data_IF_642290290942
#
_entry.id   IF_642290290942
#
_cell.length_a   1.000
_cell.length_b   1.000
_cell.length_c   1.000
_cell.angle_alpha   90.00
_cell.angle_beta   90.00
_cell.angle_gamma   90.00
#
_symmetry.space_group_name_H-M   'P 1'
#
loop_
_entity.id
_entity.type
_entity.pdbx_description
1 polymer ?
#
# COMPACT_ATOMS: atom_id res chain seq x y z
N UNK A 1 -7.27 -7.43 2.21
CA UNK A 1 -6.12 -8.34 3.09
C UNK A 1 -5.78 -7.97 3.94
N UNK A 2 -5.57 -6.90 4.11
CA UNK A 2 -4.99 -5.74 4.99
C UNK A 2 -5.49 -6.00 6.44
N UNK A 3 -6.83 -5.61 6.34
CA UNK A 3 -7.80 -5.73 7.11
C UNK A 3 -8.57 -6.94 8.02
N UNK A 4 -8.21 -7.65 6.87
CA UNK A 4 -8.28 -9.06 7.40
C UNK A 4 -6.93 -9.79 8.54
N UNK A 5 -5.74 -8.97 8.09
CA UNK A 5 -4.50 -9.59 9.13
C UNK A 5 -4.46 -9.39 10.15
N UNK A 6 -5.25 -7.72 9.96
CA UNK A 6 -5.23 -7.28 11.57
C UNK A 6 -7.24 -8.12 12.58
N UNK A 7 -7.81 -8.37 11.80
CA UNK A 7 -8.79 -8.95 12.32
C UNK A 7 -8.26 -10.16 13.03
N UNK A 8 -7.50 -11.27 12.06
CA UNK A 8 -7.10 -12.34 12.64
C UNK A 8 -5.90 -12.36 13.76
N UNK A 9 -5.30 -11.02 13.92
CA UNK A 9 -4.38 -10.68 14.76
C UNK A 9 -4.51 -10.74 16.07
N UNK A 10 -6.00 -9.80 16.10
CA UNK A 10 -7.21 -9.53 17.03
C UNK A 10 -7.88 -10.52 17.70
N UNK A 11 -8.10 -11.57 16.96
CA UNK A 11 -8.96 -12.51 17.17
C UNK A 11 -8.29 -14.05 18.11
N UNK A 12 -7.28 -13.91 17.45
CA UNK A 12 -6.27 -15.05 17.54
C UNK A 12 -5.26 -14.70 19.34
N UNK A 13 -5.42 -13.09 19.43
CA UNK A 13 -4.76 -13.03 20.75
C UNK A 13 -5.80 -12.98 21.57
N UNK A 14 -7.31 -13.02 21.26
CA UNK A 14 -8.33 -12.82 22.20
C UNK A 14 -9.09 -14.32 22.49
N UNK A 15 -8.16 -15.20 21.69
CA UNK A 15 -8.75 -16.98 21.92
C UNK A 15 -9.48 -17.00 20.98
N UNK A 16 -9.96 -16.81 19.82
CA UNK A 16 -11.32 -16.66 19.27
C UNK A 16 -10.35 -17.19 17.68
N UNK A 17 -11.43 -18.66 17.29
CA UNK A 17 -11.57 -19.22 15.97
C UNK A 17 -10.94 -17.62 14.67
N UNK A 18 -9.96 -18.12 13.85
CA UNK A 18 -9.63 -17.66 13.05
C UNK A 18 -10.29 -17.94 11.93
N UNK A 19 -10.24 -17.30 10.78
CA UNK A 19 -10.63 -17.76 9.14
C UNK A 19 -9.33 -18.36 8.67
N UNK A 20 -8.73 -19.14 9.45
CA UNK A 20 -7.97 -19.69 8.50
C UNK A 20 -7.43 -21.48 8.85
N UNK A 21 -6.65 -22.05 8.15
CA UNK A 21 -6.59 -23.81 8.26
C UNK A 21 -5.47 -23.84 9.64
N UNK A 22 -4.50 -22.55 9.43
CA UNK A 22 -3.35 -22.77 10.44
C UNK A 22 -3.00 -20.85 10.65
N UNK A 23 -2.96 -20.91 12.21
CA UNK A 23 -2.16 -19.65 12.04
C UNK A 23 -1.07 -19.10 13.35
N UNK A 24 -0.26 -19.01 12.89
CA UNK A 24 0.89 -18.70 14.23
C UNK A 24 1.13 -17.11 14.27
N UNK A 25 0.56 -16.79 15.02
CA UNK A 25 1.11 -15.31 15.71
C UNK A 25 1.98 -14.92 16.89
N UNK A 26 2.73 -14.36 16.50
CA UNK A 26 3.58 -13.84 18.23
C UNK A 26 2.83 -12.70 19.08
N UNK A 27 3.23 -12.82 20.01
CA UNK A 27 2.66 -12.08 20.95
C UNK A 27 2.99 -10.23 20.35
N UNK A 28 1.43 -9.58 20.20
CA UNK A 28 1.58 -8.33 19.83
C UNK A 28 0.90 -7.64 20.92
N UNK A 29 1.53 -6.55 21.24
CA UNK A 29 1.48 -5.23 22.30
C UNK A 29 0.58 -4.36 22.15
N UNK A 30 0.54 -4.10 20.48
CA UNK A 30 -0.44 -3.13 19.84
C UNK A 30 -0.42 -3.44 18.59
N UNK A 31 -1.33 -3.19 18.48
CA UNK A 31 -1.59 -3.25 16.72
C UNK A 31 -2.35 -1.84 16.57
N UNK A 32 -1.56 -1.36 15.35
CA UNK A 32 -1.41 0.35 14.70
C UNK A 32 -2.13 -0.43 13.06
N UNK A 33 -3.00 0.52 13.01
CA UNK A 33 -4.08 0.33 11.53
C UNK A 33 -4.29 1.88 10.99
N UNK A 34 -3.59 2.11 9.87
CA UNK A 34 -4.45 2.95 9.21
C UNK A 34 -3.97 2.48 7.52
N UNK A 35 -5.76 2.47 7.33
CA UNK A 35 -6.35 1.59 6.32
C UNK A 35 -7.75 2.19 5.84
N UNK A 36 -7.52 3.26 4.57
CA UNK A 36 -8.64 4.12 4.25
C UNK A 36 -8.49 5.40 4.85
N UNK A 37 -9.16 6.31 4.14
CA UNK A 37 -8.87 7.80 4.12
C UNK A 37 -10.58 7.65 5.32
N UNK A 38 -10.76 8.33 6.24
CA UNK A 38 -11.86 8.91 7.21
C UNK A 38 -11.54 10.10 6.63
N UNK A 39 -12.10 10.86 5.66
CA UNK A 39 -12.44 12.16 5.72
C UNK A 39 -13.23 12.55 6.55
N UNK A 40 -11.99 13.39 7.68
CA UNK A 40 -12.80 14.14 8.68
C UNK A 40 -13.31 15.68 8.47
N UNK A 41 -14.30 15.43 7.19
CA UNK A 41 -14.19 17.18 6.71
C UNK A 41 -14.70 18.13 8.05
N UNK A 42 -15.61 17.56 8.93
CA UNK A 42 -15.86 17.99 10.26
C UNK A 42 -15.08 19.04 10.72
N UNK A 43 -13.63 18.88 10.83
CA UNK A 43 -12.92 19.26 12.02
C UNK A 43 -11.81 20.39 10.82
N UNK A 44 -12.47 20.67 9.46
CA UNK A 44 -11.47 21.46 8.73
C UNK A 44 -10.34 21.13 8.39
N UNK A 45 -9.68 19.64 9.15
CA UNK A 45 -8.67 19.64 8.43
C UNK A 45 -8.26 18.89 7.09
N UNK A 46 -7.17 18.83 6.19
CA UNK A 46 -6.66 18.29 5.14
C UNK A 46 -6.35 16.80 5.21
N UNK A 47 -7.00 15.86 4.57
CA UNK A 47 -7.20 14.70 4.44
C UNK A 47 -5.63 13.73 5.08
N UNK A 48 -4.71 14.31 4.24
CA UNK A 48 -3.09 14.60 3.86
C UNK A 48 -2.56 14.80 5.70
N UNK A 49 -2.70 15.96 6.29
CA UNK A 49 -2.73 16.03 7.85
C UNK A 49 -2.95 15.55 8.70
N UNK A 50 -3.94 14.37 8.36
CA UNK A 50 -4.98 13.64 9.06
C UNK A 50 -4.17 12.31 9.09
N UNK A 51 -3.59 12.29 8.06
CA UNK A 51 -2.88 10.70 7.71
C UNK A 51 -1.08 10.95 8.26
N UNK A 52 -0.75 12.72 8.15
CA UNK A 52 0.54 12.50 8.97
C UNK A 52 0.18 12.41 10.87
N UNK A 53 -1.22 13.07 11.12
CA UNK A 53 -0.71 13.02 12.61
C UNK A 53 -0.93 11.36 12.91
N UNK A 54 -1.78 10.36 12.31
CA UNK A 54 -1.79 9.29 12.64
C UNK A 54 -0.48 8.67 12.22
N UNK A 55 0.19 8.50 11.28
CA UNK A 55 1.46 7.99 10.89
C UNK A 55 2.33 8.69 12.12
N UNK A 56 2.21 9.70 12.49
CA UNK A 56 4.01 10.08 13.41
C UNK A 56 3.21 9.59 14.87
N UNK A 57 1.79 9.39 15.14
CA UNK A 57 1.24 8.70 15.76
C UNK A 57 1.81 7.13 16.26
N UNK A 58 1.44 6.50 15.17
CA UNK A 58 2.40 5.37 15.08
C UNK A 58 3.71 4.65 15.01
N UNK A 59 4.30 5.80 14.23
CA UNK A 59 6.20 5.78 14.78
C UNK A 59 6.61 6.18 15.86
N UNK A 60 5.80 7.07 16.38
CA UNK A 60 6.37 7.22 18.10
C UNK A 60 5.76 6.40 18.91
N UNK A 61 4.76 5.56 18.82
CA UNK A 61 4.41 4.66 19.86
C UNK A 61 5.04 3.03 19.07
N UNK A 62 4.94 2.67 17.82
CA UNK A 62 5.80 1.51 17.55
C UNK A 62 6.61 0.74 18.13
N UNK A 63 6.54 -0.30 19.24
CA UNK A 63 7.34 -1.50 19.93
C UNK A 63 8.17 -2.57 18.52
N UNK A 64 8.84 -2.96 18.80
CA UNK A 64 9.25 -4.58 18.22
C UNK A 64 8.55 -5.20 18.10
N UNK A 65 7.39 -5.92 19.04
CA UNK A 65 6.49 -6.22 19.25
C UNK A 65 5.27 -6.23 18.64
N UNK A 66 4.72 -4.58 18.34
CA UNK A 66 3.93 -4.16 17.34
C UNK A 66 3.18 -5.18 15.86
N UNK A 67 2.02 -4.59 15.99
CA UNK A 67 2.26 -5.21 14.19
C UNK A 67 1.02 -4.08 13.89
N UNK A 68 1.85 -3.13 12.76
CA UNK A 68 1.79 -1.86 12.01
C UNK A 68 1.10 -2.47 10.51
N UNK A 69 0.23 -2.09 10.25
CA UNK A 69 -0.89 -1.98 8.95
C UNK A 69 -0.84 -0.37 8.34
N UNK A 70 -0.25 -0.30 7.41
CA UNK A 70 -0.37 1.19 6.78
C UNK A 70 -0.72 0.64 4.90
N UNK A 71 -1.52 1.90 4.63
CA UNK A 71 -2.39 1.41 3.41
C UNK A 71 -2.56 2.28 2.88
N UNK A 72 -1.63 2.98 1.40
CA UNK A 72 -1.32 4.00 0.68
C UNK A 72 -0.54 5.70 1.40
N UNK A 73 0.30 5.40 2.12
CA UNK A 73 0.73 6.37 3.07
C UNK A 73 1.36 7.42 1.82
N UNK A 74 1.29 8.76 2.10
CA UNK A 74 1.89 9.80 1.04
C UNK A 74 1.32 10.25 -0.23
N UNK A 75 0.03 9.36 -0.38
CA UNK A 75 -1.40 9.71 -1.26
C UNK A 75 -1.67 10.93 -1.41
N UNK A 76 -1.76 11.87 -0.13
CA UNK A 76 -2.32 12.94 0.16
C UNK A 76 -1.58 14.58 -0.33
N UNK A 77 -0.97 13.99 -1.36
CA UNK A 77 0.60 15.09 -1.65
C UNK A 77 1.06 15.24 -2.70
N UNK A 78 1.80 15.94 -3.11
CA UNK A 78 2.71 15.96 -4.35
C UNK A 78 3.51 14.45 -4.95
N UNK A 79 3.68 13.89 -5.69
CA UNK A 79 3.74 12.58 -5.89
C UNK A 79 5.14 12.16 -5.32
N UNK A 80 6.52 13.06 -5.33
CA UNK A 80 7.61 12.94 -4.89
C UNK A 80 7.74 13.06 -3.09
N UNK A 81 6.89 14.04 -2.90
CA UNK A 81 6.77 14.45 -1.42
C UNK A 81 6.07 13.23 -0.99
N UNK A 82 4.98 12.39 -1.17
CA UNK A 82 4.77 11.43 -1.16
C UNK A 82 5.36 9.97 -0.70
N UNK A 83 6.08 9.77 -1.70
CA UNK A 83 6.97 8.94 -2.62
C UNK A 83 8.44 8.92 -0.82
N UNK A 84 8.46 10.00 -1.04
CA UNK A 84 9.93 10.22 0.13
C UNK A 84 9.34 10.05 1.96
N UNK A 85 8.20 10.66 1.80
CA UNK A 85 7.34 10.42 3.30
C UNK A 85 7.53 8.89 3.48
N UNK A 86 6.98 8.12 1.97
CA UNK A 86 6.75 6.86 2.51
C UNK A 86 7.78 5.97 2.59
N UNK A 87 8.57 5.94 1.97
CA UNK A 87 10.02 5.76 1.68
C UNK A 87 10.38 5.46 3.48
N UNK A 88 11.03 6.87 3.54
CA UNK A 88 12.10 7.12 4.82
C UNK A 88 10.73 6.50 6.04
N UNK A 89 9.34 6.48 5.86
CA UNK A 89 8.49 5.33 6.64
C UNK A 89 9.11 4.17 7.03
N UNK A 90 9.00 3.26 5.79
CA UNK A 90 9.29 2.18 5.64
C UNK A 90 10.76 1.56 6.32
N UNK A 91 12.01 2.75 6.02
CA UNK A 91 12.78 2.55 6.31
C UNK A 91 13.25 2.58 7.80
N UNK A 92 12.45 3.78 8.20
CA UNK A 92 11.97 4.03 9.84
C UNK A 92 11.56 2.59 10.67
N UNK A 93 10.28 2.14 9.69
CA UNK A 93 9.83 0.91 11.00
C UNK A 93 10.94 -0.31 10.54
N UNK A 94 11.35 -0.43 9.68
CA UNK A 94 12.81 -1.35 9.54
C UNK A 94 14.10 -1.70 10.70
N UNK A 95 14.16 -0.41 10.21
CA UNK A 95 15.66 -0.03 11.22
C UNK A 95 15.21 0.42 12.93
N UNK A 96 14.39 0.99 12.77
CA UNK A 96 14.70 1.67 13.89
C UNK A 96 13.32 1.32 14.99
N UNK A 97 12.45 0.86 14.44
CA UNK A 97 11.22 0.31 14.96
C UNK A 97 11.61 -1.57 15.27
N UNK A 98 11.70 -1.87 14.41
CA UNK A 98 11.84 -3.67 14.16
C UNK A 98 10.46 -4.48 14.25
N UNK A 99 9.70 -3.55 14.34
CA UNK A 99 8.13 -4.13 14.61
C UNK A 99 7.26 -4.84 12.86
N UNK A 100 6.80 -5.67 12.90
CA UNK A 100 5.99 -6.22 12.02
C UNK A 100 5.45 -5.76 11.10
N UNK A 101 5.13 -5.03 10.10
CA UNK A 101 4.86 -4.48 9.35
C UNK A 101 3.72 -5.11 8.09
N UNK A 102 2.53 -4.77 7.70
CA UNK A 102 2.12 -4.82 6.53
C UNK A 102 2.05 -3.71 5.83
N UNK A 103 2.54 -3.21 4.24
CA UNK A 103 3.09 -1.74 4.04
C UNK A 103 2.22 -2.04 2.72
N UNK A 104 0.80 -1.96 2.01
CA UNK A 104 0.21 -1.62 1.13
C UNK A 104 0.46 -0.12 0.39
N UNK A 105 1.29 0.13 -0.99
CA UNK A 105 1.88 1.12 -1.49
C UNK A 105 1.19 1.11 -3.23
N UNK A 106 1.14 2.21 -3.76
CA UNK A 106 0.98 2.51 -5.26
C UNK A 106 2.53 2.74 -5.79
N UNK A 107 3.40 2.85 -5.38
CA UNK A 107 4.62 3.84 -4.95
C UNK A 107 5.55 2.45 -5.48
N UNK A 108 5.96 2.37 -7.25
CA UNK A 108 6.82 1.12 -7.50
C UNK A 108 8.29 0.84 -7.17
N UNK A 109 8.58 1.96 -6.97
CA UNK A 109 9.86 2.78 -6.49
C UNK A 109 10.32 2.22 -4.72
N UNK A 110 9.51 1.96 -4.40
CA UNK A 110 9.68 1.36 -2.97
C UNK A 110 10.26 -0.20 -3.14
N UNK A 111 10.23 -1.08 -3.84
CA UNK A 111 10.16 -2.23 -4.50
C UNK A 111 11.73 -2.82 -4.17
N UNK A 112 12.66 -0.97 -4.74
CA UNK A 112 13.76 -1.24 -4.63
C UNK A 112 14.69 -1.49 -3.40
N UNK A 113 13.85 -0.95 -2.30
CA UNK A 113 14.26 -1.29 -0.83
C UNK A 113 14.27 -2.23 -0.43
N UNK A 114 13.95 -3.57 -1.28
CA UNK A 114 14.08 -5.17 -0.87
C UNK A 114 15.69 -5.30 -0.88
N UNK A 115 16.23 -4.27 -1.66
CA UNK A 115 17.33 -4.83 -1.92
C UNK A 115 18.75 -4.58 -0.80
N UNK A 116 18.36 -3.49 0.25
CA UNK A 116 18.48 -2.76 0.98
C UNK A 116 18.17 -3.17 2.64
N UNK A 117 17.02 -3.72 2.46
CA UNK A 117 16.21 -3.66 3.43
C UNK A 117 16.09 -5.86 4.13
N UNK A 118 17.08 -6.06 4.49
CA UNK A 118 17.08 -7.38 4.55
C UNK A 118 15.90 -8.03 4.95
N UNK A 119 14.83 -7.58 5.90
CA UNK A 119 13.39 -8.26 6.42
C UNK A 119 12.39 -7.89 5.50
N UNK A 120 12.53 -6.73 4.37
CA UNK A 120 11.43 -6.51 3.42
C UNK A 120 10.92 -7.43 2.63
N UNK A 121 9.66 -7.85 2.56
CA UNK A 121 9.21 -8.77 1.16
C UNK A 121 8.40 -8.27 0.50
N UNK A 122 8.35 -8.18 -0.50
CA UNK A 122 7.56 -7.85 -1.39
C UNK A 122 6.54 -8.69 -2.58
N UNK A 123 5.28 -7.85 -1.85
CA UNK A 123 4.09 -8.93 -2.28
C UNK A 123 3.16 -8.03 -3.44
N UNK A 124 2.47 -9.11 -4.52
CA UNK A 124 1.47 -8.57 -5.38
C UNK A 124 0.29 -8.91 -4.98
N UNK A 125 -0.94 -8.23 -5.38
CA UNK A 125 -2.37 -9.07 -5.97
C UNK A 125 -2.03 -9.56 -7.36
N UNK A 126 -2.37 -11.32 -7.33
CA UNK A 126 -2.80 -11.93 -8.28
C UNK A 126 -3.58 -11.43 -9.32
N UNK A 127 -2.90 -11.40 -10.88
CA UNK A 127 -3.82 -10.88 -11.48
C UNK A 127 -3.75 -11.93 -12.78
N UNK A 128 -4.56 -12.62 -13.70
CA UNK A 128 -4.57 -13.08 -14.88
C UNK A 128 -4.94 -12.22 -15.65
N UNK A 129 -4.74 -12.41 -17.28
CA UNK A 129 -5.12 -12.00 -18.80
C UNK A 129 -5.84 -12.83 -19.12
N UNK A 130 -7.15 -13.06 -19.43
CA UNK A 130 -7.94 -13.52 -19.76
C UNK A 130 -8.71 -12.81 -21.20
N UNK A 131 -8.45 -13.57 -22.45
CA UNK A 131 -9.21 -12.93 -23.67
C UNK A 131 -9.25 -11.92 -23.67
N UNK A 132 -8.21 -10.89 -23.58
CA UNK A 132 -8.03 -9.81 -23.56
C UNK A 132 -8.19 -8.62 -22.09
N UNK A 133 -8.76 -9.14 -21.02
CA UNK A 133 -9.17 -8.63 -19.58
C UNK A 133 -8.43 -9.09 -18.50
N UNK A 134 -8.35 -8.66 -18.16
CA UNK A 134 -7.92 -8.67 -16.79
C UNK A 134 -8.70 -9.02 -15.77
N UNK A 135 -8.24 -10.34 -14.90
CA UNK A 135 -9.02 -10.79 -13.76
C UNK A 135 -8.40 -10.37 -12.59
N UNK A 136 -8.65 -9.97 -12.01
CA UNK A 136 -8.29 -9.71 -10.20
C UNK A 136 -8.90 -11.28 -9.20
N UNK A 137 -7.31 -12.13 -9.34
CA UNK A 137 -8.08 -13.36 -8.34
C UNK A 137 -7.85 -13.08 -6.99
N UNK A 138 -8.11 -11.79 -6.37
CA UNK A 138 -7.85 -11.63 -5.14
C UNK A 138 -6.91 -11.83 -3.83
N UNK A 139 -5.73 -12.73 -4.69
CA UNK A 139 -4.74 -13.70 -4.21
C UNK A 139 -3.49 -12.54 -4.16
N UNK A 140 -2.95 -12.96 -2.66
CA UNK A 140 -1.63 -12.05 -2.66
C UNK A 140 -0.12 -12.82 -2.81
N UNK A 141 0.69 -13.20 -3.42
CA UNK A 141 1.63 -13.82 -4.52
C UNK A 141 2.91 -12.75 -3.66
N UNK A 142 4.13 -13.84 -4.02
CA UNK A 142 5.52 -13.43 -3.71
C UNK A 142 5.61 -12.83 -4.81
N UNK A 143 6.47 -11.56 -4.86
CA UNK A 143 6.85 -10.92 -5.78
C UNK A 143 6.45 -9.49 -5.73
N UNK A 144 6.70 -8.33 -6.78
CA UNK A 144 6.32 -7.09 -7.38
C UNK A 144 5.24 -7.17 -8.63
N UNK A 145 4.22 -6.40 -8.71
CA UNK A 145 3.54 -5.91 -9.83
C UNK A 145 4.85 -5.19 -11.43
N UNK A 146 4.67 -6.52 -12.13
CA UNK A 146 5.10 -5.97 -13.01
C UNK A 146 4.71 -4.51 -14.24
N UNK A 147 3.50 -4.12 -14.11
CA UNK A 147 2.80 -3.61 -14.75
C UNK A 147 1.52 -2.75 -13.38
N UNK A 148 1.20 -1.76 -13.76
CA UNK A 148 0.02 -0.97 -12.84
C UNK A 148 -0.88 -1.33 -14.49
N UNK A 149 -2.17 -1.49 -13.67
CA UNK A 149 -3.48 -1.75 -14.58
C UNK A 149 -4.68 -0.44 -14.64
N UNK A 150 -4.35 0.34 -14.35
CA UNK A 150 -4.95 1.73 -13.98
C UNK A 150 -6.03 2.05 -15.62
N UNK A 151 -5.26 1.90 -16.25
CA UNK A 151 -6.06 2.25 -17.74
C UNK A 151 -7.15 0.93 -18.36
N UNK A 152 -6.81 -0.08 -17.65
CA UNK A 152 -7.32 -1.03 -17.74
C UNK A 152 -8.44 -1.10 -16.99
N UNK A 153 -8.27 -0.59 -15.77
CA UNK A 153 -9.94 -0.80 -14.49
C UNK A 153 -10.59 0.42 -15.19
N UNK A 154 -10.30 1.46 -15.62
CA UNK A 154 -10.95 2.43 -16.89
C UNK A 154 -11.88 1.87 -17.62
N UNK A 155 -11.18 1.13 -18.47
CA UNK A 155 -11.86 0.18 -19.46
C UNK A 155 -12.99 -0.29 -19.34
N UNK A 156 -12.73 -1.18 -18.39
CA UNK A 156 -13.88 -1.94 -17.24
C UNK A 156 -14.98 -0.78 -16.68
N UNK A 157 -14.46 0.40 -16.15
CA UNK A 157 -15.66 1.17 -16.07
C UNK A 157 -16.34 2.25 -16.64
N UNK A 158 -16.11 1.53 -17.86
CA UNK A 158 -16.82 2.51 -18.81
C UNK A 158 -15.94 3.74 -19.47
N UNK A 159 -14.91 4.37 -19.16
CA UNK A 159 -14.86 5.47 -19.79
C UNK A 159 -14.69 5.23 -21.45
N UNK A 160 -14.84 6.72 -22.28
CA UNK A 160 -14.78 6.47 -23.36
C UNK A 160 -13.47 6.42 -24.18
N UNK A 161 -13.63 5.90 -25.46
CA UNK A 161 -12.64 5.27 -25.90
C UNK A 161 -11.18 5.72 -26.57
N UNK A 162 -12.24 7.32 -27.04
CA UNK A 162 -10.93 8.31 -26.86
C UNK A 162 -9.94 8.66 -25.76
N UNK A 163 -10.41 9.01 -24.85
CA UNK A 163 -10.16 9.04 -23.41
C UNK A 163 -9.04 8.08 -22.72
N UNK A 164 -9.42 6.77 -23.16
CA UNK A 164 -8.54 5.87 -23.06
C UNK A 164 -7.50 5.70 -23.82
N UNK A 165 -7.43 5.59 -25.25
CA UNK A 165 -6.62 5.54 -26.43
C UNK A 165 -5.79 6.78 -25.82
N UNK A 166 -5.59 7.99 -25.49
CA UNK A 166 -4.95 8.98 -25.11
C UNK A 166 -3.90 8.74 -23.77
N UNK A 167 -5.07 8.41 -23.09
CA UNK A 167 -3.97 7.92 -21.78
C UNK A 167 -3.49 6.95 -21.82
N UNK A 168 -3.46 5.91 -22.85
CA UNK A 168 -2.00 4.71 -23.40
C UNK A 168 -0.91 5.44 -23.89
N UNK A 169 -1.22 6.17 -24.60
CA UNK A 169 -0.24 6.93 -25.54
C UNK A 169 0.64 7.99 -24.93
N UNK A 170 -0.32 8.82 -23.55
CA UNK A 170 0.54 9.33 -22.83
C UNK A 170 1.23 8.61 -21.60
N UNK A 171 0.74 6.96 -20.97
CA UNK A 171 1.12 6.47 -20.24
C UNK A 171 2.49 6.11 -20.80
N UNK A 172 2.44 5.50 -22.10
CA UNK A 172 3.90 5.09 -23.16
C UNK A 172 4.93 6.57 -22.84
N UNK A 173 4.66 7.49 -22.92
CA UNK A 173 5.27 8.24 -22.58
C UNK A 173 5.98 8.93 -21.93
N UNK A 174 5.47 8.33 -20.77
CA UNK A 174 5.73 8.57 -19.25
C UNK A 174 6.56 7.72 -18.95
N UNK A 175 6.60 6.35 -19.07
CA UNK A 175 7.32 5.09 -19.02
C UNK A 175 8.78 5.34 -19.66
N UNK A 176 8.80 5.81 -20.65
CA UNK A 176 9.89 6.13 -21.45
C UNK A 176 10.55 6.81 -21.13
N UNK A 177 10.24 8.22 -20.30
CA UNK A 177 10.83 9.15 -20.02
C UNK A 177 10.45 10.71 -21.11
N UNK A 178 10.20 9.87 -22.42
CA UNK A 178 9.96 11.01 -23.53
C UNK A 178 8.96 12.28 -23.44
N UNK A 179 8.37 12.50 -22.06
CA UNK A 179 7.69 13.42 -21.40
C UNK A 179 8.40 14.55 -20.65
N UNK A 180 9.23 15.37 -21.35
CA UNK A 180 9.50 16.64 -20.58
C UNK A 180 8.69 17.27 -19.37
N UNK A 181 9.70 17.60 -18.28
CA UNK A 181 9.08 18.24 -17.06
C UNK A 181 8.38 19.17 -17.49
N UNK A 182 7.00 18.68 -17.28
CA UNK A 182 5.70 19.91 -17.53
C UNK A 182 6.61 20.30 -16.05
N UNK A 183 6.89 22.14 -16.11
CA UNK A 183 7.07 22.86 -15.55
C UNK A 183 5.34 23.35 -14.22
#
# INVERSE_FOLDING_TARGET
FLRQNAHIAIMAQAGLYVPAEKAVIGLVDRLFSRVGAADDLARGRSTFMVEMVETAAILNRATNRSLVILDEIGRGTATYDGLAIAWSTLEYLHDASTCRTLFATHYHELTHLQKTLDQLRCHAMQVREWQGSIVFLHQVVAGSADRSYGVHVARLAGLPAAVLGRAETILGELETGQHGAVD
#
